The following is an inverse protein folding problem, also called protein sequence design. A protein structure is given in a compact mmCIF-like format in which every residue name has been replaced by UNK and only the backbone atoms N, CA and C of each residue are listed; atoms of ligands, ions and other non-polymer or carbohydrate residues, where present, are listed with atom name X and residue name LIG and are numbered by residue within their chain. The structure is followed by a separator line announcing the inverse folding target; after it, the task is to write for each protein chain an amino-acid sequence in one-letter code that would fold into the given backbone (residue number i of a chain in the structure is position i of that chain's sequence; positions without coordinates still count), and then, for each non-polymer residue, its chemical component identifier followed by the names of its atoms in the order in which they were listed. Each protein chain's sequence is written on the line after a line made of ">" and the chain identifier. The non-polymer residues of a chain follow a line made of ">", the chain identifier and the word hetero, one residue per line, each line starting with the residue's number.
data_IF_003987486007
#
_entry.id   IF_003987486007
#
_cell.length_a   1.000
_cell.length_b   1.000
_cell.length_c   1.000
_cell.angle_alpha   90.00
_cell.angle_beta   90.00
_cell.angle_gamma   90.00
#
_symmetry.space_group_name_H-M   'P 1'
#
loop_
_entity.id
_entity.type
_entity.pdbx_description
1 polymer ?
#
# COMPACT_ATOMS: atom_id res chain seq x y z
N UNK A 1 12.30 -0.30 -61.54
CA UNK A 1 12.19 0.90 -60.52
C UNK A 1 11.58 0.03 -59.38
N UNK A 2 12.28 -0.29 -58.14
CA UNK A 2 11.45 -1.01 -57.19
C UNK A 2 11.20 -0.30 -55.77
N UNK A 3 10.43 0.04 -55.46
CA UNK A 3 9.76 0.98 -54.54
C UNK A 3 10.12 0.24 -53.11
N UNK A 4 10.99 0.35 -52.19
CA UNK A 4 11.17 -0.06 -51.08
C UNK A 4 10.80 0.56 -49.93
N UNK A 5 9.69 -0.15 -49.67
CA UNK A 5 7.86 0.77 -48.92
C UNK A 5 9.34 0.16 -47.51
N UNK A 6 9.33 1.36 -46.56
CA UNK A 6 10.05 1.79 -45.77
C UNK A 6 8.88 1.89 -44.40
N UNK A 7 8.70 0.43 -43.44
CA UNK A 7 7.70 0.30 -42.72
C UNK A 7 8.52 1.00 -41.15
N UNK A 8 8.04 1.93 -41.01
CA UNK A 8 8.50 2.21 -39.69
C UNK A 8 7.77 1.49 -38.21
N UNK A 9 8.49 0.48 -38.07
CA UNK A 9 7.97 -0.35 -36.68
C UNK A 9 8.03 0.51 -35.34
N UNK A 10 6.50 1.44 -34.85
CA UNK A 10 6.87 2.10 -33.52
C UNK A 10 6.66 1.57 -32.92
N UNK A 11 8.11 1.10 -31.97
CA UNK A 11 8.41 0.25 -31.09
C UNK A 11 7.55 0.76 -29.58
N UNK A 12 6.34 0.57 -29.32
CA UNK A 12 5.71 0.60 -28.30
C UNK A 12 6.20 0.26 -27.16
N UNK A 13 7.06 1.25 -26.22
CA UNK A 13 7.92 1.00 -24.75
C UNK A 13 6.49 0.73 -24.17
N UNK A 14 5.96 0.06 -23.66
CA UNK A 14 5.06 -0.41 -22.73
C UNK A 14 5.91 -0.07 -21.25
N UNK A 15 5.95 0.80 -20.87
CA UNK A 15 6.36 1.06 -19.59
C UNK A 15 5.28 0.42 -18.16
N UNK A 16 5.71 -1.26 -18.33
CA UNK A 16 5.17 -1.90 -16.99
C UNK A 16 5.72 -1.43 -15.88
N UNK A 17 5.16 -0.42 -15.27
CA UNK A 17 4.86 0.26 -13.82
C UNK A 17 4.76 -1.19 -12.88
N UNK A 18 6.12 -1.43 -12.47
CA UNK A 18 6.25 -2.71 -11.64
C UNK A 18 6.50 -2.21 -10.36
N UNK A 19 5.63 -2.16 -9.78
CA UNK A 19 5.04 -1.69 -8.31
C UNK A 19 6.23 -2.25 -7.46
N UNK A 20 6.38 -0.94 -6.83
CA UNK A 20 8.22 -0.50 -6.22
C UNK A 20 8.16 -1.31 -4.77
N UNK A 21 7.75 -2.60 -4.69
CA UNK A 21 8.29 -2.70 -3.25
C UNK A 21 9.43 -2.05 -2.37
N UNK A 22 9.07 -1.49 -1.36
CA UNK A 22 10.39 -0.89 -0.39
C UNK A 22 10.03 -1.15 1.05
N UNK A 23 11.05 -1.29 1.91
CA UNK A 23 11.69 -1.42 3.16
C UNK A 23 10.73 -0.46 3.90
N UNK A 24 9.77 -0.83 4.82
CA UNK A 24 9.59 -0.27 6.01
C UNK A 24 9.81 -0.51 7.40
N UNK A 25 9.19 0.43 8.64
CA UNK A 25 9.30 0.13 9.99
C UNK A 25 7.98 -0.31 10.61
N UNK A 26 7.16 -0.91 10.87
CA UNK A 26 5.75 -1.01 11.45
C UNK A 26 5.77 -0.10 12.88
N UNK A 27 5.30 0.97 12.72
CA UNK A 27 5.16 1.90 13.67
C UNK A 27 3.41 1.62 14.66
N UNK A 28 2.90 1.88 14.26
CA UNK A 28 1.43 1.07 14.74
C UNK A 28 0.04 0.77 13.57
N UNK A 29 -0.55 0.73 13.96
CA UNK A 29 -2.39 0.33 13.05
C UNK A 29 -3.19 -0.13 14.05
N UNK A 30 -3.92 -0.04 13.33
CA UNK A 30 -5.82 -0.47 13.93
C UNK A 30 -6.66 0.57 12.43
N UNK A 31 -7.96 0.67 13.16
CA UNK A 31 -9.46 0.95 12.84
C UNK A 31 -10.20 0.69 12.95
N UNK A 32 -11.31 0.97 13.15
CA UNK A 32 -12.81 0.61 13.65
C UNK A 32 -13.52 0.10 12.40
N UNK A 33 -13.99 0.93 10.96
CA UNK A 33 -14.12 0.37 10.32
C UNK A 33 -12.89 -0.69 8.81
N UNK A 34 -12.01 0.23 9.04
CA UNK A 34 -10.88 0.26 8.35
C UNK A 34 -9.38 -0.11 8.73
N UNK A 35 -9.08 -1.18 8.34
CA UNK A 35 -7.23 -1.23 9.63
C UNK A 35 -6.49 -0.59 8.73
N UNK A 36 -5.76 0.40 8.82
CA UNK A 36 -4.63 0.62 8.10
C UNK A 36 -3.12 0.43 8.70
N UNK A 37 -2.04 0.82 8.76
CA UNK A 37 -0.39 0.80 9.65
C UNK A 37 0.13 2.57 9.17
N UNK A 38 0.54 2.43 10.23
CA UNK A 38 1.90 3.37 9.94
C UNK A 38 3.08 3.02 9.72
N UNK A 39 3.44 3.29 8.53
CA UNK A 39 4.87 2.59 8.15
C UNK A 39 6.04 4.02 8.23
N UNK A 40 7.19 3.56 8.81
CA UNK A 40 8.26 4.77 8.55
C UNK A 40 8.64 4.04 7.74
N UNK A 41 9.28 4.84 6.77
CA UNK A 41 10.27 4.70 5.39
C UNK A 41 11.67 4.40 6.03
N UNK A 42 13.02 4.65 5.05
CA UNK A 42 14.49 4.64 5.36
C UNK A 42 14.50 5.81 5.89
N UNK A 43 13.82 7.06 5.06
CA UNK A 43 14.25 8.34 5.20
C UNK A 43 13.73 9.06 6.35
N UNK A 44 13.13 8.13 6.99
CA UNK A 44 12.42 8.13 8.91
C UNK A 44 10.96 9.62 8.21
N UNK A 45 10.47 9.35 6.94
CA UNK A 45 9.03 9.70 7.01
C UNK A 45 7.90 8.38 7.35
N UNK A 46 6.90 8.99 8.31
CA UNK A 46 5.44 8.25 8.21
C UNK A 46 4.64 7.89 7.51
N UNK A 47 3.78 6.93 7.07
CA UNK A 47 2.95 7.15 6.15
C UNK A 47 2.03 6.26 6.64
N UNK A 48 0.78 6.72 6.50
CA UNK A 48 -0.25 5.67 7.05
C UNK A 48 -0.88 5.34 5.69
N UNK A 49 -1.41 3.75 6.13
CA UNK A 49 -1.84 3.06 4.60
C UNK A 49 -2.73 2.41 4.85
N UNK A 50 -3.97 1.84 4.23
CA UNK A 50 -5.13 1.49 4.72
C UNK A 50 -4.61 0.05 4.33
N UNK A 51 -5.12 -1.13 4.96
CA UNK A 51 -4.78 -2.59 4.27
C UNK A 51 -5.82 -2.72 3.04
N UNK A 52 -6.66 -2.71 2.85
CA UNK A 52 -8.22 -3.28 1.78
C UNK A 52 -7.56 -4.62 2.10
N UNK A 53 -7.83 -5.33 2.38
CA UNK A 53 -7.62 -6.68 3.06
C UNK A 53 -6.53 -7.43 2.30
N UNK A 54 -5.63 -6.23 2.27
CA UNK A 54 -4.17 -7.18 1.61
C UNK A 54 -3.07 -7.15 3.06
N UNK A 55 -3.80 -6.56 4.64
CA UNK A 55 -2.68 -7.08 5.15
C UNK A 55 -2.94 -8.17 5.90
N UNK A 56 -1.89 -9.08 6.89
CA UNK A 56 -2.41 -10.54 7.36
C UNK A 56 -3.00 -9.81 8.83
N UNK A 57 -3.26 -11.26 9.85
CA UNK A 57 -4.19 -11.24 10.73
C UNK A 57 -3.00 -10.62 12.07
N UNK A 58 -3.04 -9.48 11.73
CA UNK A 58 -1.58 -8.47 12.65
C UNK A 58 -2.47 -7.75 13.72
N UNK A 59 -3.91 -7.94 13.51
CA UNK A 59 -4.49 -7.11 14.63
C UNK A 59 -5.31 -7.47 15.60
N UNK A 60 -5.23 -7.31 17.26
CA UNK A 60 -6.29 -7.54 18.13
C UNK A 60 -7.55 -6.68 18.22
N UNK A 61 -8.19 -6.91 18.84
CA UNK A 61 -9.43 -5.84 19.16
C UNK A 61 -9.08 -5.12 20.45
N UNK A 62 -9.65 -4.38 20.20
CA UNK A 62 -8.88 -2.93 21.65
C UNK A 62 -10.46 -2.30 21.65
N UNK A 63 -10.37 -2.65 23.17
CA UNK A 63 -11.45 -2.40 23.82
C UNK A 63 -11.35 -0.90 24.19
N UNK A 64 -10.85 -0.16 23.73
CA UNK A 64 -10.73 1.38 24.20
C UNK A 64 -12.14 1.97 22.82
N UNK A 65 -11.40 1.82 21.78
CA UNK A 65 -12.16 2.43 20.34
C UNK A 65 -13.62 1.25 19.89
N UNK A 66 -13.58 -0.11 20.25
CA UNK A 66 -14.51 -1.03 19.74
C UNK A 66 -13.84 -1.32 18.59
N UNK A 67 -12.72 -0.97 17.91
CA UNK A 67 -12.14 -1.56 16.90
C UNK A 67 -10.89 -2.44 16.90
N UNK A 68 -9.89 -2.18 16.43
CA UNK A 68 -8.84 -3.48 16.35
C UNK A 68 -7.77 -2.53 16.58
N UNK A 69 -6.47 -2.84 16.62
CA UNK A 69 -5.39 -2.21 17.05
C UNK A 69 -4.09 -3.31 16.73
N UNK A 70 -3.07 -2.80 16.20
CA UNK A 70 -1.90 -4.16 15.88
C UNK A 70 -0.75 -4.52 16.75
N UNK A 71 -0.91 -5.82 16.95
CA UNK A 71 -0.47 -6.49 17.90
C UNK A 71 0.92 -6.11 18.09
N UNK A 72 1.40 -5.89 19.81
CA UNK A 72 2.33 -5.01 19.99
C UNK A 72 3.98 -6.20 19.44
N UNK A 73 3.73 -7.18 19.01
CA UNK A 73 5.15 -7.94 18.85
C UNK A 73 5.53 -7.54 17.68
N UNK A 74 4.27 -6.87 16.91
CA UNK A 74 4.65 -6.25 15.11
C UNK A 74 5.49 -5.05 15.26
N UNK A 75 4.95 -4.14 16.15
CA UNK A 75 5.68 -2.63 16.49
C UNK A 75 7.51 -2.99 16.07
N UNK A 76 7.84 -2.04 15.80
CA UNK A 76 9.09 -1.97 14.67
C UNK A 76 9.67 -3.18 14.26
N UNK A 77 8.96 -4.26 13.36
CA UNK A 77 9.37 -4.99 13.02
C UNK A 77 9.41 -4.43 11.54
N UNK A 78 10.26 -4.98 10.36
CA UNK A 78 10.67 -4.76 9.19
C UNK A 78 9.97 -5.45 8.44
N UNK A 79 9.10 -4.40 7.75
CA UNK A 79 8.24 -5.04 6.70
C UNK A 79 8.56 -4.54 4.88
N UNK A 80 8.57 -5.65 3.84
CA UNK A 80 8.19 -4.80 2.63
C UNK A 80 6.84 -4.71 2.08
N UNK A 81 7.07 -3.43 1.40
CA UNK A 81 5.43 -3.06 1.12
C UNK A 81 5.40 -2.55 -0.12
N UNK A 82 4.47 -2.90 -1.28
CA UNK A 82 4.00 -1.69 -1.97
C UNK A 82 2.92 -0.89 -1.77
N UNK A 83 2.63 0.07 -1.54
CA UNK A 83 2.15 1.41 -1.39
C UNK A 83 1.70 2.29 -2.50
N UNK A 84 0.73 2.51 -2.60
CA UNK A 84 0.22 2.95 -3.99
C UNK A 84 -0.25 4.53 -3.33
N UNK A 85 -0.87 5.48 -3.86
CA UNK A 85 -1.65 6.39 -3.34
C UNK A 85 -2.50 7.05 -4.71
N UNK A 86 -3.91 6.44 -4.28
CA UNK A 86 -4.96 6.39 -5.37
C UNK A 86 -6.49 6.96 -4.74
N UNK A 87 -7.46 7.09 -5.42
CA UNK A 87 -8.55 7.83 -4.92
C UNK A 87 -9.34 6.30 -3.86
N UNK A 88 -10.13 7.02 -3.21
CA UNK A 88 -10.77 6.11 -2.38
C UNK A 88 -11.54 4.69 -3.35
N UNK A 89 -12.51 5.23 -4.15
CA UNK A 89 -13.43 4.17 -5.14
C UNK A 89 -13.99 3.86 -3.89
N UNK A 90 -14.58 4.26 -2.69
CA UNK A 90 -15.38 3.59 -1.96
C UNK A 90 -14.80 2.19 -1.12
N UNK A 91 -13.19 2.22 -0.81
CA UNK A 91 -12.56 1.95 -0.01
C UNK A 91 -12.49 1.56 1.23
N UNK A 92 -12.54 2.93 1.75
CA UNK A 92 -12.64 3.02 3.09
C UNK A 92 -13.99 3.81 2.93
N UNK A 93 -14.77 3.99 4.49
CA UNK A 93 -15.72 3.65 5.15
C UNK A 93 -15.48 5.13 5.32
N UNK A 94 -16.69 6.20 5.22
CA UNK A 94 -16.92 7.82 5.16
C UNK A 94 -16.58 8.37 4.34
N UNK A 95 -15.19 8.63 3.77
CA UNK A 95 -15.01 9.38 2.64
C UNK A 95 -15.40 9.54 1.70
N UNK A 96 -15.16 10.49 0.57
CA UNK A 96 -15.95 9.97 -0.58
C UNK A 96 -15.15 9.39 -1.63
N UNK A 97 -15.45 9.07 -2.46
CA UNK A 97 -15.05 7.86 -3.68
C UNK A 97 -13.91 8.99 -4.13
N UNK A 98 -13.78 10.22 -4.25
CA UNK A 98 -12.76 10.93 -5.04
C UNK A 98 -11.20 11.65 -4.47
N UNK A 99 -11.85 11.29 -2.93
CA UNK A 99 -10.69 11.72 -2.05
C UNK A 99 -9.41 10.30 -2.12
N UNK A 100 -8.41 10.64 -1.72
CA UNK A 100 -7.57 9.78 -2.23
C UNK A 100 -6.47 9.43 -1.37
N UNK A 101 -6.16 8.89 -0.86
CA UNK A 101 -5.20 7.55 0.20
C UNK A 101 -3.89 7.09 -0.27
N UNK A 102 -3.09 6.46 0.51
CA UNK A 102 -2.40 5.56 0.38
C UNK A 102 -2.79 4.08 0.56
N UNK A 103 -2.73 3.15 0.05
CA UNK A 103 -3.41 1.74 0.04
C UNK A 103 -1.97 0.78 0.08
N UNK A 104 -2.19 -0.54 0.97
CA UNK A 104 -1.42 -1.27 0.64
C UNK A 104 -1.26 -2.17 -0.23
N UNK A 105 -0.75 -2.42 -1.36
CA UNK A 105 -0.73 -3.63 -2.15
C UNK A 105 -0.04 -4.89 -1.85
N UNK A 106 0.48 -4.84 -1.50
CA UNK A 106 1.60 -6.49 -0.89
C UNK A 106 1.83 -5.66 0.32
N UNK A 107 2.29 -6.52 1.04
CA UNK A 107 3.16 -6.19 2.50
C UNK A 107 3.57 -7.83 2.89
N UNK A 108 4.61 -8.20 3.51
CA UNK A 108 4.80 -9.16 4.17
C UNK A 108 6.31 -8.32 5.03
N UNK A 109 6.26 -9.47 5.96
CA UNK A 109 7.77 -9.34 7.32
C UNK A 109 8.77 -9.32 6.52
N UNK A 110 9.92 -8.79 6.49
CA UNK A 110 11.37 -9.21 6.59
C UNK A 110 11.80 -10.40 7.70
N UNK A 111 12.20 -11.41 7.50
CA UNK A 111 13.13 -12.25 8.29
C UNK A 111 14.45 -11.25 8.29
#
# INVERSE_FOLDING_TARGET
>A
MKKILLILTCISISHFANAKTQNYILANGGGVDDNGLLLKNTQGKTIYAYCNQKCGPWFDHDEETGGQILKKQYIEKKVQADIQFEKNADRVAGPSADESFYFIKQIKFIE
#
